data_IF_602032736628
#
_entry.id   IF_602032736628
#
_cell.length_a   1.000
_cell.length_b   1.000
_cell.length_c   1.000
_cell.angle_alpha   90.00
_cell.angle_beta   90.00
_cell.angle_gamma   90.00
#
_symmetry.space_group_name_H-M   'P 1'
#
loop_
_entity.id
_entity.type
_entity.pdbx_description
1 polymer ?
#
# COMPACT_ATOMS: atom_id res chain seq x y z
N UNK A 1 -36.02 -29.68 -23.43
CA UNK A 1 -35.30 -28.29 -24.50
C UNK A 1 -34.23 -27.63 -23.35
N UNK A 2 -32.84 -28.44 -24.23
CA UNK A 2 -31.75 -27.88 -22.71
C UNK A 2 -31.55 -26.04 -22.45
N UNK A 3 -30.82 -26.29 -21.41
CA UNK A 3 -30.96 -24.78 -21.26
C UNK A 3 -30.49 -24.33 -21.91
N UNK A 4 -30.57 -22.64 -22.44
CA UNK A 4 -29.42 -22.18 -23.36
C UNK A 4 -27.93 -21.93 -22.71
N UNK A 5 -27.15 -21.63 -23.24
CA UNK A 5 -25.67 -21.70 -22.98
C UNK A 5 -25.89 -19.57 -22.43
N UNK A 6 -25.11 -19.54 -21.28
CA UNK A 6 -24.92 -17.81 -21.32
C UNK A 6 -24.27 -17.23 -22.49
N UNK A 7 -24.95 -16.45 -22.42
CA UNK A 7 -24.04 -15.34 -23.70
C UNK A 7 -22.98 -14.77 -23.26
N UNK A 8 -22.11 -14.90 -24.27
CA UNK A 8 -20.54 -14.18 -24.11
C UNK A 8 -20.93 -12.36 -23.17
N UNK A 9 -20.22 -12.74 -21.85
CA UNK A 9 -20.43 -10.98 -21.31
C UNK A 9 -19.94 -10.21 -21.91
N UNK A 10 -20.24 -8.84 -21.75
CA UNK A 10 -19.04 -7.74 -22.31
C UNK A 10 -18.97 -7.79 -20.42
N UNK A 11 -17.46 -7.83 -19.84
CA UNK A 11 -16.66 -7.53 -18.80
C UNK A 11 -17.08 -5.64 -18.33
N UNK A 12 -17.43 -5.88 -16.86
CA UNK A 12 -17.56 -4.35 -15.80
C UNK A 12 -16.61 -3.80 -16.26
N UNK A 13 -16.23 -2.41 -16.05
CA UNK A 13 -15.19 -1.49 -16.09
C UNK A 13 -14.57 -1.81 -14.50
N UNK A 14 -15.53 -1.89 -13.95
CA UNK A 14 -15.29 -1.68 -12.24
C UNK A 14 -15.14 -3.13 -11.26
N UNK A 15 -14.00 -2.93 -10.99
CA UNK A 15 -13.47 -4.07 -10.14
C UNK A 15 -13.87 -4.90 -9.31
N UNK A 16 -14.86 -4.31 -8.74
CA UNK A 16 -15.59 -4.66 -7.28
C UNK A 16 -17.12 -5.21 -8.19
N UNK A 17 -17.66 -4.98 -9.08
CA UNK A 17 -18.58 -5.82 -9.78
C UNK A 17 -18.10 -6.99 -10.71
N UNK A 18 -16.69 -6.77 -10.51
CA UNK A 18 -15.74 -8.03 -11.61
C UNK A 18 -16.05 -9.52 -10.75
N UNK A 19 -15.83 -9.98 -9.57
CA UNK A 19 -16.18 -10.71 -8.79
C UNK A 19 -17.13 -11.49 -8.50
N UNK A 20 -18.22 -10.36 -8.04
CA UNK A 20 -19.92 -10.77 -8.69
C UNK A 20 -19.97 -11.16 -9.74
N UNK A 21 -19.84 -10.74 -10.84
CA UNK A 21 -20.00 -11.02 -11.77
C UNK A 21 -20.19 -11.92 -12.24
N UNK A 22 -18.66 -12.41 -12.26
CA UNK A 22 -17.72 -13.67 -12.86
C UNK A 22 -17.92 -14.90 -12.18
N UNK A 23 -18.33 -14.95 -10.82
CA UNK A 23 -19.47 -15.87 -9.88
C UNK A 23 -20.19 -16.35 -10.14
N UNK A 24 -21.29 -15.60 -10.88
CA UNK A 24 -22.40 -15.33 -10.92
C UNK A 24 -22.32 -16.26 -12.40
N UNK A 25 -21.42 -15.64 -13.59
CA UNK A 25 -21.19 -16.23 -14.83
C UNK A 25 -21.59 -17.37 -15.07
N UNK A 26 -20.04 -17.63 -14.29
CA UNK A 26 -19.33 -19.20 -13.44
C UNK A 26 -20.46 -20.31 -13.47
N UNK A 27 -21.60 -19.89 -12.35
CA UNK A 27 -22.73 -20.71 -11.72
C UNK A 27 -23.42 -20.55 -13.33
N UNK A 28 -23.95 -19.89 -13.62
CA UNK A 28 -24.61 -20.05 -14.56
C UNK A 28 -24.20 -20.88 -16.02
N UNK A 29 -22.88 -20.81 -16.35
CA UNK A 29 -22.14 -22.03 -17.36
C UNK A 29 -21.98 -23.15 -16.77
N UNK A 30 -21.96 -23.08 -14.99
CA UNK A 30 -21.44 -24.58 -14.86
C UNK A 30 -22.67 -25.08 -15.02
N UNK A 31 -24.00 -24.94 -14.30
CA UNK A 31 -25.18 -25.33 -14.30
C UNK A 31 -25.25 -25.78 -16.47
N UNK A 32 -25.24 -25.04 -17.10
CA UNK A 32 -25.45 -25.39 -18.20
C UNK A 32 -24.69 -26.41 -19.05
N UNK A 33 -23.47 -26.70 -18.14
CA UNK A 33 -22.24 -27.44 -18.69
C UNK A 33 -23.52 -29.09 -18.28
N UNK A 34 -22.79 -28.96 -17.02
CA UNK A 34 -24.25 -30.18 -16.43
C UNK A 34 -25.29 -30.61 -17.21
N UNK A 35 -25.95 -29.76 -17.58
CA UNK A 35 -27.53 -30.10 -18.60
C UNK A 35 -27.03 -30.34 -19.54
N UNK A 36 -26.04 -30.02 -20.03
CA UNK A 36 -25.42 -30.41 -21.40
C UNK A 36 -25.39 -31.98 -22.19
N UNK A 37 -24.61 -32.49 -21.20
CA UNK A 37 -24.71 -34.14 -21.32
C UNK A 37 -23.10 -34.22 -22.26
N UNK A 38 -23.54 -35.10 -23.11
CA UNK A 38 -22.13 -34.98 -24.15
C UNK A 38 -22.23 -34.09 -25.43
N UNK A 39 -22.82 -33.00 -25.29
CA UNK A 39 -23.17 -31.80 -26.28
C UNK A 39 -21.98 -31.12 -26.20
N UNK A 40 -21.49 -29.92 -27.09
CA UNK A 40 -19.87 -29.40 -27.45
C UNK A 40 -20.06 -27.78 -26.38
N UNK A 41 -19.40 -27.49 -25.39
CA UNK A 41 -19.27 -26.35 -25.05
C UNK A 41 -19.19 -25.65 -26.19
N UNK A 42 -19.42 -24.32 -26.35
CA UNK A 42 -19.34 -23.06 -26.95
C UNK A 42 -17.79 -22.63 -26.98
N UNK A 43 -17.10 -22.52 -28.04
CA UNK A 43 -16.18 -22.52 -28.05
C UNK A 43 -15.63 -20.55 -27.69
N UNK A 44 -16.79 -19.72 -28.08
CA UNK A 44 -16.85 -18.23 -27.27
C UNK A 44 -17.33 -18.46 -25.80
N UNK A 45 -17.79 -19.39 -25.43
CA UNK A 45 -17.92 -19.15 -24.22
C UNK A 45 -16.46 -19.64 -22.73
N UNK A 46 -15.64 -20.30 -23.33
CA UNK A 46 -14.45 -20.79 -23.34
C UNK A 46 -13.68 -19.88 -23.36
N UNK A 47 -13.37 -19.02 -24.06
CA UNK A 47 -12.26 -17.84 -24.51
C UNK A 47 -12.74 -16.44 -23.61
N UNK A 48 -14.33 -16.69 -23.29
CA UNK A 48 -14.02 -15.55 -22.27
C UNK A 48 -14.62 -15.80 -20.96
N UNK A 49 -14.43 -17.09 -20.68
CA UNK A 49 -13.86 -17.21 -19.41
C UNK A 49 -12.33 -17.56 -18.69
N UNK A 50 -11.86 -18.13 -20.13
CA UNK A 50 -10.08 -17.73 -20.12
C UNK A 50 -9.80 -16.12 -19.75
N UNK A 51 -10.34 -15.45 -20.28
CA UNK A 51 -9.85 -14.08 -20.55
C UNK A 51 -10.30 -13.41 -19.39
N UNK A 52 -11.39 -13.34 -18.40
CA UNK A 52 -12.08 -13.31 -17.06
C UNK A 52 -10.92 -13.71 -16.34
N UNK A 53 -10.40 -15.34 -16.50
CA UNK A 53 -9.77 -15.68 -14.96
C UNK A 53 -8.45 -15.29 -15.33
N UNK A 54 -7.50 -14.63 -16.55
CA UNK A 54 -6.82 -14.26 -16.38
C UNK A 54 -6.71 -12.80 -15.68
N UNK A 55 -7.51 -12.13 -16.37
CA UNK A 55 -7.99 -10.77 -15.42
C UNK A 55 -7.90 -10.81 -14.26
N UNK A 56 -8.66 -11.73 -13.57
CA UNK A 56 -8.71 -12.02 -12.08
C UNK A 56 -7.41 -12.75 -11.35
N UNK A 57 -6.62 -13.41 -12.01
CA UNK A 57 -5.54 -13.46 -11.76
C UNK A 57 -4.58 -12.60 -11.67
N UNK A 58 -4.22 -11.66 -12.73
CA UNK A 58 -3.61 -10.51 -12.70
C UNK A 58 -4.19 -9.66 -11.80
N UNK A 59 -5.07 -9.09 -11.58
CA UNK A 59 -5.36 -8.22 -10.21
C UNK A 59 -5.00 -8.98 -8.93
N UNK A 60 -5.03 -9.85 -8.62
CA UNK A 60 -4.78 -10.52 -7.31
C UNK A 60 -3.04 -10.90 -6.94
N UNK A 61 -2.44 -11.20 -8.41
CA UNK A 61 -0.83 -10.51 -8.64
C UNK A 61 -0.68 -9.50 -8.25
N UNK A 62 -1.39 -8.29 -8.83
CA UNK A 62 -0.74 -7.29 -8.53
C UNK A 62 -1.38 -6.13 -7.48
N UNK A 63 -2.23 -7.19 -6.59
CA UNK A 63 -3.31 -6.14 -5.56
C UNK A 63 -1.97 -6.52 -4.42
N UNK A 64 -1.47 -4.96 -3.88
CA UNK A 64 -0.64 -5.36 -3.04
C UNK A 64 -1.09 -5.84 -1.57
N UNK A 65 -0.27 -6.65 -1.08
CA UNK A 65 -0.79 -7.60 0.33
C UNK A 65 -1.36 -6.44 1.51
N UNK A 66 -2.05 -6.16 2.18
CA UNK A 66 -2.49 -4.95 2.84
C UNK A 66 -1.89 -5.25 4.14
N UNK A 67 -1.24 -6.67 4.60
CA UNK A 67 -0.58 -6.74 5.88
C UNK A 67 0.91 -5.80 5.69
N UNK A 68 1.62 -6.03 4.07
CA UNK A 68 2.79 -5.63 3.36
C UNK A 68 2.69 -3.90 3.82
N UNK A 69 1.77 -3.71 2.88
CA UNK A 69 1.20 -2.52 2.81
C UNK A 69 1.30 -1.58 4.34
N UNK A 70 0.38 -2.89 5.26
CA UNK A 70 0.44 -2.27 7.20
C UNK A 70 1.74 -1.91 8.34
N UNK A 71 2.53 -2.93 7.67
CA UNK A 71 3.52 -3.11 8.04
C UNK A 71 4.75 -2.08 7.26
N UNK A 72 4.31 -1.72 6.25
CA UNK A 72 5.33 -0.63 5.49
C UNK A 72 5.41 0.70 6.51
N UNK A 73 3.94 1.07 6.55
CA UNK A 73 3.26 2.35 7.26
C UNK A 73 3.20 2.54 8.55
N UNK A 74 3.69 0.90 9.37
CA UNK A 74 4.24 1.00 11.05
C UNK A 74 5.52 1.41 10.84
N UNK A 75 6.32 0.65 10.20
CA UNK A 75 8.06 0.98 9.93
C UNK A 75 8.24 2.91 9.89
N UNK A 76 7.49 2.85 8.61
CA UNK A 76 7.62 4.68 8.56
C UNK A 76 7.49 5.38 9.66
N UNK A 77 6.13 4.90 10.23
CA UNK A 77 6.07 5.74 11.15
C UNK A 77 6.59 5.61 12.40
N UNK A 78 6.87 4.28 12.82
CA UNK A 78 8.37 4.59 13.79
C UNK A 78 9.64 5.46 13.14
N UNK A 79 10.51 5.10 12.16
CA UNK A 79 11.39 5.59 11.57
C UNK A 79 11.10 7.31 12.05
N UNK A 80 10.22 7.50 11.50
CA UNK A 80 9.50 9.40 11.72
C UNK A 80 9.52 9.46 13.33
N UNK A 81 8.96 8.74 13.74
CA UNK A 81 9.27 8.79 15.55
C UNK A 81 10.36 8.87 16.05
N UNK A 82 11.43 8.13 16.02
CA UNK A 82 12.87 8.02 15.90
C UNK A 82 13.42 9.62 15.80
N UNK A 83 13.48 9.70 14.17
CA UNK A 83 13.95 11.30 14.07
C UNK A 83 13.60 11.90 14.76
N UNK A 84 12.10 12.25 15.21
CA UNK A 84 11.76 13.06 16.08
C UNK A 84 12.36 13.33 17.72
N UNK A 85 12.80 11.73 18.04
CA UNK A 85 13.23 11.83 19.16
C UNK A 85 14.80 12.43 19.12
N UNK A 86 15.32 11.78 18.15
CA UNK A 86 16.62 12.45 17.91
C UNK A 86 16.95 14.06 17.48
N UNK A 87 16.18 14.35 17.12
CA UNK A 87 16.13 15.89 16.82
C UNK A 87 15.77 16.78 18.14
N UNK A 88 14.81 16.07 18.44
CA UNK A 88 14.72 16.63 20.29
C UNK A 88 15.75 16.63 21.11
N UNK A 89 16.62 15.57 21.18
CA UNK A 89 17.82 15.14 21.64
C UNK A 89 18.81 15.94 21.54
N UNK A 90 19.22 16.19 20.31
CA UNK A 90 19.91 17.11 19.90
C UNK A 90 20.30 18.44 19.48
N UNK A 91 18.17 18.84 19.82
CA UNK A 91 18.52 20.21 20.00
C UNK A 91 18.23 20.51 21.37
N UNK A 92 18.35 19.72 22.26
CA UNK A 92 18.67 19.98 23.94
C UNK A 92 20.23 20.09 23.94
N UNK A 93 21.03 19.21 23.55
CA UNK A 93 22.46 18.99 23.62
C UNK A 93 23.25 20.17 22.94
N UNK A 94 22.45 20.73 22.16
CA UNK A 94 23.13 22.07 21.48
C UNK A 94 22.77 23.09 22.27
N UNK A 95 21.31 23.40 22.75
CA UNK A 95 20.66 24.57 23.44
C UNK A 95 22.38 24.72 24.78
N UNK A 96 22.32 23.15 25.71
CA UNK A 96 23.38 23.06 26.59
C UNK A 96 24.78 23.33 26.46
N UNK A 97 25.09 23.16 25.08
CA UNK A 97 26.38 23.31 24.61
C UNK A 97 26.57 25.12 24.86
N UNK A 98 25.62 25.63 24.02
CA UNK A 98 25.33 27.53 23.85
C UNK A 98 25.25 27.68 25.07
N UNK A 99 25.05 27.51 26.34
CA UNK A 99 24.65 28.12 27.77
C UNK A 99 25.92 27.83 27.71
N UNK A 100 26.67 26.82 28.29
CA UNK A 100 27.98 26.56 28.59
C UNK A 100 29.09 27.84 28.16
N UNK A 101 29.00 27.85 26.70
CA UNK A 101 29.83 28.54 26.17
C UNK A 101 29.73 30.07 26.12
N UNK A 102 28.42 30.44 26.91
CA UNK A 102 28.28 31.54 27.04
C UNK A 102 28.63 31.71 28.51
N UNK A 103 28.62 31.10 29.29
CA UNK A 103 29.35 31.23 31.25
C UNK A 103 30.42 31.59 30.78
N UNK A 104 31.31 30.25 29.94
CA UNK A 104 32.94 30.90 30.02
C UNK A 104 32.77 31.67 29.40
N UNK A 105 32.76 32.41 28.14
CA UNK A 105 32.94 33.68 27.41
C UNK A 105 32.57 34.84 28.99
N UNK A 106 31.43 34.52 29.15
CA UNK A 106 31.07 35.57 30.63
C UNK A 106 32.45 35.45 31.00
N UNK A 107 32.85 34.44 31.94
CA UNK A 107 34.23 34.06 33.27
C UNK A 107 35.02 35.05 32.66
N UNK A 108 35.55 34.49 31.15
CA UNK A 108 36.78 35.05 30.40
C UNK A 108 36.56 36.53 30.92
N UNK A 109 35.79 37.06 30.03
CA UNK A 109 35.32 38.35 30.13
C UNK A 109 35.92 39.64 31.00
N UNK A 110 34.93 38.69 32.77
CA UNK A 110 34.96 38.96 33.74
C UNK A 110 36.79 39.19 34.22
N UNK A 111 37.87 38.03 33.89
CA UNK A 111 38.96 37.89 33.75
C UNK A 111 39.93 39.00 33.23
N UNK A 112 39.42 39.60 31.83
CA UNK A 112 40.44 40.40 31.16
C UNK A 112 40.47 41.33 32.02
N UNK A 113 41.73 41.90 32.29
CA UNK A 113 42.20 43.27 32.72
C UNK A 113 41.99 44.24 31.95
N UNK A 114 41.21 45.20 32.66
CA UNK A 114 41.03 46.69 31.65
C UNK A 114 42.33 46.70 31.61
N UNK A 115 42.75 46.80 29.98
CA UNK A 115 43.57 47.77 30.03
C UNK A 115 43.21 49.32 30.12
N UNK A 116 43.79 50.18 30.70
CA UNK A 116 44.35 51.43 31.00
C UNK A 116 44.99 52.13 30.12
N UNK A 117 44.32 52.85 29.04
CA UNK A 117 45.27 53.27 28.20
C UNK A 117 45.78 54.61 28.72
N UNK A 118 46.89 54.52 28.69
CA UNK A 118 48.13 55.87 28.73
C UNK A 118 48.60 55.83 27.56
#
# INVERSE_FOLDING_TARGET
MGTPWPQAAAWPHDTYEHATFFSDYLRKALVCIETAEDQPVPKPLVKTMIAAMSVLITKFQNTPNVNTVMQAIANVQNDLRMTTETIKTTAITVQHTAEMHQQIAMMLGFLRPERVSD
#
